data_IF_686855069599
#
_entry.id   IF_686855069599
#
_cell.length_a   1.000
_cell.length_b   1.000
_cell.length_c   1.000
_cell.angle_alpha   90.00
_cell.angle_beta   90.00
_cell.angle_gamma   90.00
#
_symmetry.space_group_name_H-M   'P 1'
#
loop_
_entity.id
_entity.type
_entity.pdbx_description
1 polymer ?
#
# COMPACT_ATOMS: atom_id res chain seq x y z
N UNK A 1 -5.47 15.38 8.83
CA UNK A 1 -5.64 14.08 9.47
C UNK A 1 -4.90 13.82 10.39
N UNK A 2 -5.13 13.75 11.87
CA UNK A 2 -4.46 13.71 12.77
C UNK A 2 -3.93 12.18 12.68
N UNK A 3 -2.58 11.53 12.63
CA UNK A 3 -1.80 10.31 12.64
C UNK A 3 -2.39 9.95 14.11
N UNK A 4 -2.41 8.54 13.83
CA UNK A 4 -3.44 7.77 15.31
C UNK A 4 -2.01 7.12 15.53
N UNK A 5 -1.32 8.11 17.01
CA UNK A 5 -0.08 8.29 17.71
C UNK A 5 -0.43 6.60 18.04
N UNK A 6 -1.06 6.13 18.70
CA UNK A 6 -1.23 4.58 19.34
C UNK A 6 -1.10 3.64 18.10
N UNK A 7 -1.24 3.95 16.35
CA UNK A 7 -1.03 3.02 15.79
C UNK A 7 0.87 3.03 16.06
N UNK A 8 0.82 4.36 15.34
CA UNK A 8 2.79 4.13 15.36
C UNK A 8 3.47 3.92 16.44
N UNK A 9 2.78 4.05 17.86
CA UNK A 9 3.87 3.33 18.71
C UNK A 9 3.30 2.06 19.35
N UNK A 10 2.70 1.58 18.45
CA UNK A 10 2.31 -0.36 18.62
C UNK A 10 3.55 -0.63 17.30
N UNK A 11 3.32 0.31 16.12
CA UNK A 11 4.44 -0.37 15.28
C UNK A 11 5.41 -0.17 15.52
N UNK A 12 6.38 0.65 16.24
CA UNK A 12 7.63 1.11 16.81
C UNK A 12 7.81 -0.21 18.30
N UNK A 13 6.81 -0.64 18.70
CA UNK A 13 7.14 -1.68 20.06
C UNK A 13 6.86 -2.99 19.23
N UNK A 14 6.23 -2.91 17.82
CA UNK A 14 6.57 -4.82 17.11
C UNK A 14 7.97 -4.49 16.57
N UNK A 15 8.33 -3.76 16.03
CA UNK A 15 9.49 -3.00 15.65
C UNK A 15 10.63 -3.94 16.42
N UNK A 16 10.62 -3.13 17.74
CA UNK A 16 11.42 -3.15 19.25
C UNK A 16 11.46 -4.36 19.70
N UNK A 17 10.63 -5.14 19.42
CA UNK A 17 10.37 -6.83 19.96
C UNK A 17 10.76 -7.67 19.34
N UNK A 18 11.04 -7.18 17.56
CA UNK A 18 11.73 -8.22 16.53
C UNK A 18 12.69 -7.77 16.12
N UNK A 19 13.53 -6.70 17.21
CA UNK A 19 14.47 -6.31 16.96
C UNK A 19 15.24 -5.63 15.70
N UNK A 20 13.83 -5.12 14.72
CA UNK A 20 14.10 -4.10 13.55
C UNK A 20 13.85 -2.53 13.87
N UNK A 21 14.48 -2.19 12.96
CA UNK A 21 14.48 -0.24 12.87
C UNK A 21 13.27 -0.15 11.85
N UNK A 22 12.31 0.36 12.26
CA UNK A 22 11.33 0.87 11.34
C UNK A 22 12.01 1.98 10.64
N UNK A 23 11.77 1.91 9.46
CA UNK A 23 12.05 2.72 8.20
C UNK A 23 10.74 4.13 7.71
N UNK A 24 10.06 3.17 7.48
CA UNK A 24 8.32 3.92 6.94
C UNK A 24 7.26 3.10 6.96
N UNK A 25 6.71 4.32 7.64
CA UNK A 25 5.23 3.55 7.42
C UNK A 25 3.61 4.22 7.16
N UNK A 26 2.87 3.68 6.40
CA UNK A 26 2.02 4.29 4.87
C UNK A 26 0.79 3.54 5.88
N UNK A 27 -0.11 4.36 5.72
CA UNK A 27 -1.83 3.75 5.81
C UNK A 27 -2.30 3.59 4.73
N UNK A 28 -2.84 2.79 4.40
CA UNK A 28 -3.46 1.53 3.33
C UNK A 28 -5.33 1.91 3.72
N UNK A 29 -5.50 1.21 2.09
CA UNK A 29 -7.01 0.95 2.51
C UNK A 29 -8.40 2.18 2.35
N UNK A 30 -8.92 1.63 3.23
CA UNK A 30 -10.51 3.08 3.01
C UNK A 30 -9.87 4.30 2.98
N UNK A 31 -8.91 4.33 4.04
CA UNK A 31 -9.23 5.74 4.86
C UNK A 31 -7.79 6.56 3.56
N UNK A 32 -6.72 5.47 2.63
CA UNK A 32 -6.59 6.09 1.92
C UNK A 32 -7.05 6.12 0.72
N UNK A 33 -7.68 5.60 0.29
CA UNK A 33 -8.75 5.59 -0.82
C UNK A 33 -10.14 7.04 -0.20
N UNK A 34 -10.15 7.18 1.00
CA UNK A 34 -11.01 8.83 0.86
C UNK A 34 -12.75 8.43 1.11
N UNK A 35 -12.56 7.09 1.23
CA UNK A 35 -13.94 6.58 1.60
C UNK A 35 -14.40 5.80 2.90
N UNK A 36 -13.62 5.92 3.30
CA UNK A 36 -13.29 5.43 4.96
C UNK A 36 -14.86 5.89 5.77
N UNK A 37 -15.09 5.22 6.86
CA UNK A 37 -16.36 5.46 8.16
C UNK A 37 -15.11 5.75 9.22
N UNK A 38 -16.01 6.40 10.05
CA UNK A 38 -15.53 6.80 11.57
C UNK A 38 -14.41 5.77 12.13
N UNK A 39 -15.35 4.35 12.23
CA UNK A 39 -15.15 3.39 12.65
C UNK A 39 -14.44 2.44 11.75
N UNK A 40 -13.84 2.58 10.63
CA UNK A 40 -13.00 2.11 9.50
C UNK A 40 -11.55 1.52 10.52
N UNK A 41 -11.42 0.83 10.41
CA UNK A 41 -9.90 0.04 10.46
C UNK A 41 -8.61 0.74 10.15
N UNK A 42 -7.58 0.95 10.45
CA UNK A 42 -6.39 1.15 10.03
C UNK A 42 -5.64 0.46 9.23
N UNK A 43 -5.82 0.05 7.95
CA UNK A 43 -4.97 -0.89 7.41
C UNK A 43 -3.59 -0.10 7.39
N UNK A 44 -2.72 -0.68 7.61
CA UNK A 44 -1.02 -0.05 8.01
C UNK A 44 0.38 -1.19 7.30
N UNK A 45 0.76 -0.54 6.13
CA UNK A 45 2.12 -1.18 5.99
C UNK A 45 3.24 -0.28 6.76
N UNK A 46 4.14 -1.57 7.10
CA UNK A 46 5.51 -0.60 7.69
C UNK A 46 6.76 -1.27 7.21
N UNK A 47 7.57 -0.29 6.55
CA UNK A 47 8.59 -0.71 6.32
C UNK A 47 9.60 -0.99 7.11
N UNK A 48 10.73 -2.21 7.50
CA UNK A 48 11.65 -2.56 8.43
C UNK A 48 12.72 -2.37 7.49
N UNK A 49 14.09 -2.37 8.25
CA UNK A 49 15.35 -2.43 8.22
C UNK A 49 15.96 -3.77 9.72
N UNK A 50 16.66 -4.93 9.45
CA UNK A 50 17.22 -5.89 9.89
C UNK A 50 18.94 -5.03 10.11
N UNK A 51 19.34 -5.90 11.39
CA UNK A 51 20.66 -5.44 11.50
C UNK A 51 21.45 -6.41 10.64
N UNK A 52 22.54 -5.61 9.91
CA UNK A 52 23.24 -6.06 8.56
C UNK A 52 24.02 -7.74 8.60
N UNK A 53 23.93 -7.93 10.15
CA UNK A 53 24.48 -9.36 10.21
C UNK A 53 23.55 -10.62 10.06
N UNK A 54 21.99 -9.92 10.58
CA UNK A 54 20.72 -11.08 9.77
C UNK A 54 20.60 -11.26 8.11
N UNK A 55 20.95 -9.68 7.51
CA UNK A 55 21.10 -10.09 6.02
C UNK A 55 22.20 -11.19 5.59
N UNK A 56 23.31 -11.74 6.47
CA UNK A 56 24.90 -12.12 5.86
C UNK A 56 24.15 -13.73 6.21
N UNK A 57 23.06 -14.27 7.04
CA UNK A 57 22.71 -15.03 7.68
C UNK A 57 22.77 -16.48 6.28
N UNK A 58 23.20 -17.43 6.38
CA UNK A 58 22.84 -18.76 5.86
C UNK A 58 21.37 -19.11 5.55
N UNK A 59 20.45 -19.01 6.54
CA UNK A 59 19.09 -18.82 6.14
C UNK A 59 18.80 -17.55 6.66
N UNK A 60 17.81 -17.13 5.49
CA UNK A 60 17.37 -15.68 5.74
C UNK A 60 16.19 -15.62 6.55
N UNK A 61 15.98 -14.87 7.51
CA UNK A 61 14.57 -14.21 8.17
C UNK A 61 13.54 -14.40 7.49
N UNK A 62 12.63 -14.41 7.99
CA UNK A 62 11.09 -14.00 7.38
C UNK A 62 11.07 -12.55 6.65
N UNK A 63 10.78 -12.25 5.52
CA UNK A 63 10.59 -10.85 5.24
C UNK A 63 9.50 -10.20 5.69
N UNK A 64 8.53 -10.63 5.81
CA UNK A 64 7.39 -10.23 6.75
C UNK A 64 7.42 -10.11 8.25
N UNK A 65 6.71 -9.44 8.60
CA UNK A 65 5.98 -8.94 10.50
C UNK A 65 4.81 -8.94 9.97
N UNK A 66 3.44 -10.02 10.68
CA UNK A 66 2.27 -9.38 10.90
C UNK A 66 1.82 -9.10 12.50
N UNK A 67 0.97 -8.33 12.55
CA UNK A 67 0.03 -8.49 14.11
C UNK A 67 -0.48 -9.21 14.00
N UNK A 68 -1.09 -9.70 14.93
CA UNK A 68 -2.22 -10.33 15.07
C UNK A 68 -3.49 -9.80 15.51
N UNK A 69 -4.57 -10.25 14.34
CA UNK A 69 -5.56 -9.79 15.00
C UNK A 69 -5.88 -7.77 14.43
N UNK A 70 -4.80 -8.05 13.67
CA UNK A 70 -5.06 -6.46 13.27
C UNK A 70 -4.72 -6.38 11.14
N UNK A 71 -4.82 -5.43 10.64
CA UNK A 71 -4.51 -5.06 9.45
C UNK A 71 -3.10 -4.61 9.37
N UNK A 72 -2.14 -4.77 10.32
CA UNK A 72 -1.09 -4.14 10.10
C UNK A 72 -0.12 -5.30 9.85
N UNK A 73 1.04 -4.79 8.90
CA UNK A 73 2.04 -6.40 8.36
C UNK A 73 2.84 -5.08 7.85
N UNK A 74 4.19 -5.35 8.71
CA UNK A 74 5.90 -5.17 7.89
C UNK A 74 6.12 -6.25 7.01
N UNK A 75 6.91 -4.91 6.26
CA UNK A 75 8.07 -5.90 4.69
C UNK A 75 9.05 -5.35 5.46
N UNK A 76 10.35 -6.15 5.17
CA UNK A 76 11.61 -5.95 5.17
C UNK A 76 12.30 -5.10 3.89
N UNK A 77 12.90 -3.96 3.63
CA UNK A 77 13.14 -3.23 3.06
C UNK A 77 13.34 -3.78 1.56
N UNK A 78 14.10 -5.20 1.86
CA UNK A 78 14.33 -5.95 0.55
C UNK A 78 13.14 -6.64 -0.63
N UNK A 79 12.23 -6.37 0.55
CA UNK A 79 10.91 -7.05 -0.03
C UNK A 79 10.12 -6.36 -0.90
N UNK A 80 10.56 -4.96 0.04
CA UNK A 80 9.49 -3.28 -0.47
C UNK A 80 9.95 -3.35 -1.85
N UNK A 81 11.35 -3.16 -1.95
CA UNK A 81 12.35 -2.78 -3.22
C UNK A 81 11.91 -4.02 -4.35
N UNK A 82 12.03 -5.22 -3.72
CA UNK A 82 11.52 -6.16 -5.04
C UNK A 82 10.29 -6.17 -5.46
N UNK A 83 9.58 -6.12 -4.62
CA UNK A 83 8.04 -5.70 -5.31
C UNK A 83 7.82 -4.77 -6.07
N UNK A 84 8.55 -2.79 -5.39
CA UNK A 84 8.55 -2.59 -6.42
C UNK A 84 9.09 -2.54 -7.72
N UNK A 85 9.77 -2.90 -7.99
CA UNK A 85 11.09 -3.22 -8.98
C UNK A 85 10.30 -3.98 -9.92
N UNK A 86 9.51 -4.89 -9.85
CA UNK A 86 8.33 -6.17 -10.79
C UNK A 86 7.07 -5.49 -10.46
N UNK A 87 7.01 -3.88 -10.45
CA UNK A 87 5.78 -3.12 -10.75
C UNK A 87 4.14 -3.52 -9.77
N UNK A 88 4.95 -4.10 -8.77
CA UNK A 88 4.20 -4.66 -7.54
C UNK A 88 3.19 -3.32 -7.29
N UNK A 89 1.79 -3.38 -6.99
CA UNK A 89 0.89 -2.41 -6.97
C UNK A 89 1.00 -1.57 -5.38
N UNK A 90 0.86 -2.63 -4.25
CA UNK A 90 1.23 -1.74 -3.17
C UNK A 90 2.02 -1.55 -2.99
N UNK A 91 3.56 -1.78 -3.42
CA UNK A 91 4.45 -0.60 -2.79
C UNK A 91 4.28 0.56 -3.60
N UNK A 92 4.01 0.75 -4.98
CA UNK A 92 3.82 2.08 -5.47
C UNK A 92 2.36 2.56 -4.92
N UNK A 93 1.15 2.11 -4.48
CA UNK A 93 0.03 2.64 -3.98
C UNK A 93 0.87 3.54 -2.24
N UNK A 94 1.44 2.46 -1.78
CA UNK A 94 2.42 3.25 -0.70
C UNK A 94 3.16 4.55 -0.61
N UNK A 95 3.89 4.43 -1.92
CA UNK A 95 4.38 5.56 -2.26
C UNK A 95 3.82 6.95 -2.50
N UNK A 96 2.70 6.27 -3.20
CA UNK A 96 1.14 7.07 -3.41
C UNK A 96 -0.11 7.97 -2.42
N UNK A 97 0.29 7.21 -1.49
CA UNK A 97 -0.95 7.74 -0.27
C UNK A 97 -0.65 9.30 0.00
N UNK A 98 -1.44 9.90 0.12
CA UNK A 98 -1.41 11.48 0.19
C UNK A 98 -0.72 11.59 1.65
N UNK A 99 -0.68 13.00 1.65
CA UNK A 99 0.23 13.88 2.62
C UNK A 99 -0.54 13.74 4.44
N UNK A 100 -0.34 12.92 4.94
CA UNK A 100 -0.61 13.03 6.33
C UNK A 100 -1.28 11.15 6.31
N UNK A 101 -0.69 10.75 5.34
CA UNK A 101 -1.14 8.70 5.76
C UNK A 101 0.47 7.93 5.37
N UNK A 102 1.44 8.99 5.91
CA UNK A 102 2.37 8.66 6.04
C UNK A 102 3.30 9.47 6.51
N UNK A 103 4.56 8.77 7.24
CA UNK A 103 5.12 9.70 8.58
C UNK A 103 6.46 9.73 7.88
N UNK A 104 6.44 10.11 6.72
CA UNK A 104 8.20 9.53 5.83
C UNK A 104 8.25 10.93 4.85
N UNK A 105 7.09 11.99 5.63
CA UNK A 105 7.47 12.92 3.89
C UNK A 105 9.01 14.25 4.05
N UNK A 106 9.70 13.81 4.93
CA UNK A 106 10.85 15.34 4.97
C UNK A 106 11.95 13.51 5.10
N UNK A 107 11.85 12.58 5.50
CA UNK A 107 13.15 11.74 5.06
C UNK A 107 13.22 11.59 3.67
N UNK A 108 14.46 11.84 3.49
CA UNK A 108 15.33 11.99 1.88
C UNK A 108 15.17 10.36 1.29
N UNK A 109 15.91 9.78 1.87
CA UNK A 109 15.61 8.45 1.43
C UNK A 109 13.89 7.47 1.20
N UNK A 110 13.08 8.32 1.59
CA UNK A 110 11.51 8.05 1.14
C UNK A 110 11.26 8.89 0.04
N UNK A 111 11.71 10.43 0.10
CA UNK A 111 11.26 10.95 -1.48
C UNK A 111 12.49 10.55 -2.41
N UNK A 112 13.31 9.84 -2.36
CA UNK A 112 14.18 9.31 -3.61
C UNK A 112 13.68 8.22 -3.80
N UNK A 113 12.92 7.66 -2.92
CA UNK A 113 12.28 5.86 -3.42
C UNK A 113 11.04 6.14 -4.19
N UNK A 114 10.37 7.57 -3.73
CA UNK A 114 9.12 8.09 -4.43
C UNK A 114 9.61 8.56 -5.76
N UNK A 115 10.36 9.44 -6.00
CA UNK A 115 11.11 9.92 -7.33
C UNK A 115 11.86 8.57 -7.95
N UNK A 116 12.09 7.88 -7.58
CA UNK A 116 12.19 6.39 -8.21
C UNK A 116 11.36 5.83 -8.87
N UNK A 117 10.12 5.82 -8.10
CA UNK A 117 9.18 4.98 -8.55
C UNK A 117 8.05 5.71 -9.49
N UNK A 118 8.38 6.96 -9.52
CA UNK A 118 7.78 8.01 -10.61
C UNK A 118 8.49 7.97 -12.19
N UNK A 119 9.69 7.93 -11.89
CA UNK A 119 11.03 8.50 -13.10
C UNK A 119 12.46 7.01 -13.29
N UNK A 120 11.46 5.78 -12.88
CA UNK A 120 12.89 4.83 -13.05
C UNK A 120 11.83 4.01 -14.02
N UNK A 121 12.71 3.41 -14.79
CA UNK A 121 12.12 2.44 -16.01
C UNK A 121 11.54 0.95 -15.27
N UNK A 122 11.67 0.84 -14.51
CA UNK A 122 10.83 -0.49 -14.00
C UNK A 122 9.27 0.10 -13.62
N UNK A 123 8.79 0.42 -14.20
CA UNK A 123 7.32 0.61 -13.81
C UNK A 123 6.75 0.74 -15.41
N UNK A 124 5.81 -0.66 -14.92
CA UNK A 124 5.03 -1.58 -16.32
C UNK A 124 3.48 -1.36 -16.27
N UNK A 125 3.22 -0.04 -16.62
CA UNK A 125 1.74 0.10 -16.60
C UNK A 125 0.73 -0.95 -16.80
N UNK A 126 0.96 -1.67 -18.25
CA UNK A 126 0.57 -3.18 -18.27
C UNK A 126 0.37 -4.17 -17.40
N UNK A 127 1.60 -4.42 -16.66
CA UNK A 127 1.57 -5.47 -15.19
C UNK A 127 0.63 -4.68 -14.31
N UNK A 128 0.56 -3.90 -13.76
CA UNK A 128 -0.11 -3.41 -12.82
C UNK A 128 -1.41 -3.41 -13.25
N UNK A 129 -1.92 -2.78 -14.46
CA UNK A 129 -3.13 -2.94 -15.18
C UNK A 129 -3.98 -4.30 -14.61
N UNK A 130 -2.77 -5.86 -15.21
CA UNK A 130 -3.59 -6.58 -15.52
C UNK A 130 -3.69 -7.35 -14.03
N UNK A 131 -3.19 -7.20 -13.29
CA UNK A 131 -2.53 -7.31 -11.51
C UNK A 131 -4.34 -6.89 -10.65
N UNK A 132 -4.59 -5.53 -11.26
CA UNK A 132 -5.63 -4.85 -10.77
C UNK A 132 -7.27 -5.34 -11.55
N UNK A 133 -7.08 -5.61 -12.55
CA UNK A 133 -8.38 -6.86 -13.29
C UNK A 133 -8.23 -8.16 -12.48
N UNK A 134 -7.21 -9.05 -11.97
CA UNK A 134 -7.34 -9.83 -11.51
C UNK A 134 -8.13 -9.16 -9.93
N UNK A 135 -7.31 -8.54 -9.14
CA UNK A 135 -8.24 -7.94 -8.16
C UNK A 135 -9.68 -7.83 -8.14
N UNK A 136 -9.99 -6.75 -9.37
CA UNK A 136 -11.42 -6.67 -9.35
C UNK A 136 -12.60 -7.90 -9.47
N UNK A 137 -11.86 -8.94 -10.51
CA UNK A 137 -12.72 -10.10 -10.64
C UNK A 137 -12.89 -10.45 -9.17
N UNK A 138 -12.10 -11.06 -8.50
CA UNK A 138 -12.28 -11.11 -6.72
C UNK A 138 -13.28 -10.58 -5.92
N UNK A 139 -12.98 -8.90 -6.25
CA UNK A 139 -13.85 -8.22 -5.31
C UNK A 139 -15.56 -8.18 -6.12
N UNK A 140 -15.99 -8.08 -7.33
CA UNK A 140 -17.05 -8.70 -7.85
C UNK A 140 -17.35 -9.95 -7.22
N UNK A 141 -16.82 -11.01 -7.39
CA UNK A 141 -17.36 -12.38 -6.80
C UNK A 141 -17.73 -12.19 -4.76
N UNK A 142 -16.92 -11.04 -4.69
CA UNK A 142 -17.46 -10.94 -2.89
C UNK A 142 -18.84 -10.18 -2.93
N UNK A 143 -18.75 -8.70 -3.94
CA UNK A 143 -19.93 -8.18 -4.03
C UNK A 143 -21.28 -9.07 -4.21
N UNK A 144 -20.96 -10.18 -5.15
CA UNK A 144 -22.39 -10.86 -5.52
C UNK A 144 -22.70 -11.80 -4.35
N UNK A 145 -21.63 -11.79 -3.23
CA UNK A 145 -22.02 -12.66 -2.12
C UNK A 145 -22.63 -11.79 -0.87
N UNK A 146 -22.32 -10.79 -0.84
CA UNK A 146 -21.78 -9.72 0.61
C UNK A 146 -23.44 -8.93 0.32
N UNK A 147 -23.82 -8.60 1.37
CA UNK A 147 -25.34 -8.07 1.70
C UNK A 147 -24.87 -6.78 2.62
N UNK A 148 -25.52 -5.70 2.75
CA UNK A 148 -25.36 -4.79 3.60
C UNK A 148 -24.61 -3.61 3.37
N UNK A 149 -23.75 -3.12 4.02
CA UNK A 149 -22.95 -2.78 4.16
C UNK A 149 -21.31 -2.93 3.83
N UNK A 150 -21.09 -3.79 3.46
CA UNK A 150 -20.39 -5.10 3.20
C UNK A 150 -20.29 -4.98 1.35
N UNK A 151 -21.78 -4.99 1.02
CA UNK A 151 -21.22 -5.35 -0.42
C UNK A 151 -21.41 -3.61 -1.01
N UNK A 152 -21.93 -2.66 -0.18
CA UNK A 152 -20.95 -1.37 -0.75
C UNK A 152 -19.30 -1.30 -0.84
N UNK A 153 -19.02 -1.50 0.32
CA UNK A 153 -17.29 -1.97 0.50
C UNK A 153 -16.44 -2.52 -1.14
N UNK A 154 -17.58 -3.86 -1.33
CA UNK A 154 -16.39 -4.47 -2.47
C UNK A 154 -16.59 -4.02 -3.55
N UNK A 155 -17.66 -3.10 -3.67
CA UNK A 155 -18.33 -2.44 -4.95
C UNK A 155 -17.65 -0.90 -4.99
N UNK A 156 -17.39 -0.56 -4.18
CA UNK A 156 -16.01 0.55 -3.95
C UNK A 156 -14.62 0.21 -4.38
N UNK A 157 -14.17 -1.05 -4.05
CA UNK A 157 -12.86 -1.60 -4.07
C UNK A 157 -12.90 -2.30 -5.36
N UNK A 158 -13.76 -2.69 -6.44
CA UNK A 158 -14.16 -2.62 -7.59
C UNK A 158 -13.83 -2.24 -8.63
N UNK A 159 -15.02 -1.27 -8.39
CA UNK A 159 -14.70 0.11 -9.10
C UNK A 159 -14.07 0.92 -9.36
N UNK A 160 -12.95 0.86 -7.89
CA UNK A 160 -11.53 1.69 -7.49
C UNK A 160 -10.39 0.65 -8.75
N UNK A 161 -10.58 -0.81 -9.01
CA UNK A 161 -9.57 -1.10 -9.00
C UNK A 161 -9.99 -1.08 -10.79
N UNK A 162 -11.06 -1.28 -11.62
CA UNK A 162 -11.35 -0.81 -12.68
C UNK A 162 -10.62 0.31 -13.13
N UNK A 163 -11.10 1.10 -12.44
CA UNK A 163 -10.52 2.55 -12.75
C UNK A 163 -9.12 2.70 -12.74
N UNK A 164 -8.87 2.26 -11.62
CA UNK A 164 -7.39 1.90 -12.01
C UNK A 164 -6.60 1.44 -12.76
N UNK A 165 -7.14 -0.01 -13.72
CA UNK A 165 -6.62 -0.53 -14.59
C UNK A 165 -6.47 0.45 -15.70
N UNK A 166 -7.93 0.56 -15.69
CA UNK A 166 -8.11 1.88 -17.09
C UNK A 166 -7.27 3.05 -17.08
N UNK A 167 -6.80 3.44 -16.17
CA UNK A 167 -5.81 4.87 -15.92
C UNK A 167 -4.64 4.26 -16.09
N UNK A 168 -4.17 3.34 -16.12
CA UNK A 168 -2.57 2.56 -16.35
C UNK A 168 -2.76 1.95 -18.17
N UNK A 169 -3.42 2.01 -18.69
CA UNK A 169 -3.75 1.48 -19.70
C UNK A 169 -3.66 3.32 -20.23
N UNK A 170 -4.35 3.95 -20.26
CA UNK A 170 -4.16 5.36 -20.83
C UNK A 170 -2.67 6.13 -20.41
N UNK A 171 -2.36 6.22 -19.71
CA UNK A 171 -1.28 7.03 -18.52
C UNK A 171 0.03 5.91 -18.08
N UNK A 172 1.60 6.69 -18.32
CA UNK A 172 2.57 5.61 -18.08
C UNK A 172 2.53 5.75 -16.58
N UNK A 173 2.00 6.44 -15.85
CA UNK A 173 2.23 6.94 -14.31
C UNK A 173 1.41 5.98 -13.44
N UNK A 174 1.38 5.95 -11.86
CA UNK A 174 0.69 5.11 -11.77
C UNK A 174 -0.63 5.75 -11.00
N UNK A 175 -2.18 5.21 -10.87
CA UNK A 175 -3.45 5.84 -10.87
C UNK A 175 -3.31 6.34 -9.57
N UNK A 176 -4.06 7.40 -9.55
CA UNK A 176 -4.34 8.40 -8.24
C UNK A 176 -4.80 7.34 -7.16
N UNK A 177 -4.53 7.32 -5.51
CA UNK A 177 -4.67 6.19 -4.62
C UNK A 177 -6.34 6.82 -4.15
N UNK A 178 -6.35 8.54 -4.14
CA UNK A 178 -7.98 8.74 -3.48
C UNK A 178 -8.72 8.11 -4.45
N UNK A 179 -9.93 7.79 -3.83
CA UNK A 179 -10.92 7.50 -5.26
C UNK A 179 -11.45 8.58 -6.21
N UNK A 180 -11.59 9.60 -5.38
CA UNK A 180 -12.60 11.00 -6.04
C UNK A 180 -11.90 11.57 -7.44
N UNK A 181 -10.05 11.55 -7.17
CA UNK A 181 -9.73 12.20 -8.02
C UNK A 181 -9.36 10.74 -8.98
N UNK A 182 -9.05 9.77 -8.78
CA UNK A 182 -8.37 8.45 -9.86
C UNK A 182 -10.27 8.53 -10.46
N UNK A 183 -11.23 8.89 -10.19
CA UNK A 183 -13.12 8.93 -10.54
C UNK A 183 -12.63 9.56 -11.61
N UNK A 184 -12.14 11.31 -11.50
CA UNK A 184 -12.07 12.10 -11.85
C UNK A 184 -11.77 11.74 -13.41
N UNK A 185 -10.19 11.79 -13.18
CA UNK A 185 -9.51 11.30 -14.10
C UNK A 185 -9.36 9.90 -14.96
N UNK A 186 -10.39 9.06 -14.41
CA UNK A 186 -10.20 8.19 -15.53
C UNK A 186 -12.00 8.38 -15.86
N UNK A 187 -12.83 8.90 -16.06
CA UNK A 187 -13.88 9.56 -16.96
C UNK A 187 -13.83 10.32 -17.94
N UNK A 188 -12.85 11.50 -17.95
CA UNK A 188 -12.43 12.06 -18.89
C UNK A 188 -11.01 11.76 -19.42
#
# INVERSE_FOLDING_TARGET
CVMNMEILSEVQEVCRENGVELLYIFFTGSRAYGYNKEDSDYDTLFVFKRPLADYLRVHPLPDMIKVEGKDVKGWDIRKFCSVLSKSGWNAYEALHVREGYSLNGHDKSFIFLRWLAEHGDFYEPMKVAKTMVGCSARDLAKYEQAEGNKKLKYFLSYARMVMSARYCVLHTTYPPVHFLTLAHMSLH
#
